data_IF_729891220328
#
_entry.id   IF_729891220328
#
_cell.length_a   1.000
_cell.length_b   1.000
_cell.length_c   1.000
_cell.angle_alpha   90.00
_cell.angle_beta   90.00
_cell.angle_gamma   90.00
#
_symmetry.space_group_name_H-M   'P 1'
#
loop_
_entity.id
_entity.type
_entity.pdbx_description
1 polymer ?
#
# COMPACT_ATOMS: atom_id res chain seq x y z
N UNK A 1 -23.71 5.04 41.60
CA UNK A 1 -22.49 5.09 41.46
C UNK A 1 -22.28 3.67 39.99
N UNK A 2 -23.36 2.63 40.05
CA UNK A 2 -23.33 1.51 38.50
C UNK A 2 -22.72 2.32 37.20
N UNK A 3 -23.75 3.51 37.17
CA UNK A 3 -24.31 3.92 35.58
C UNK A 3 -22.87 4.71 34.99
N UNK A 4 -22.48 5.66 36.02
CA UNK A 4 -21.35 6.04 35.41
C UNK A 4 -20.28 4.99 35.26
N UNK A 5 -19.58 4.59 35.54
CA UNK A 5 -18.81 3.28 35.69
C UNK A 5 -18.88 2.54 34.20
N UNK A 6 -20.41 1.84 33.95
CA UNK A 6 -20.92 1.59 32.62
C UNK A 6 -20.16 2.60 31.76
N UNK A 7 -20.93 3.84 31.36
CA UNK A 7 -20.44 4.80 30.45
C UNK A 7 -19.19 4.80 30.26
N UNK A 8 -18.19 4.76 31.34
CA UNK A 8 -16.79 5.09 31.18
C UNK A 8 -16.13 4.32 30.33
N UNK A 9 -16.28 2.29 30.65
CA UNK A 9 -15.93 1.52 30.01
C UNK A 9 -16.51 1.65 28.22
N UNK A 10 -17.72 1.91 27.97
CA UNK A 10 -17.89 1.98 26.32
C UNK A 10 -17.38 2.80 25.87
N UNK A 11 -16.92 3.80 26.75
CA UNK A 11 -16.34 5.31 25.97
C UNK A 11 -14.85 4.54 25.59
N UNK A 12 -14.21 3.95 26.39
CA UNK A 12 -12.76 3.09 26.14
C UNK A 12 -12.58 1.97 25.17
N UNK A 13 -13.54 1.18 24.87
CA UNK A 13 -13.83 0.46 24.03
C UNK A 13 -14.16 1.08 22.82
N UNK A 14 -14.56 2.19 22.53
CA UNK A 14 -14.97 2.93 21.34
C UNK A 14 -13.86 3.49 20.57
N UNK A 15 -13.47 4.00 21.85
CA UNK A 15 -11.83 4.79 21.60
C UNK A 15 -10.63 3.41 21.00
N UNK A 16 -10.44 2.34 21.96
CA UNK A 16 -9.91 1.64 21.18
C UNK A 16 -10.17 1.08 19.52
N UNK A 17 -11.73 1.06 19.69
CA UNK A 17 -11.67 0.87 17.80
C UNK A 17 -11.31 1.65 17.16
N UNK A 18 -11.32 3.14 17.38
CA UNK A 18 -11.55 4.00 16.69
C UNK A 18 -10.11 4.15 16.68
N UNK A 19 -8.86 3.99 17.26
CA UNK A 19 -7.37 3.78 17.13
C UNK A 19 -6.75 2.91 16.20
N UNK A 20 -7.91 1.72 16.23
CA UNK A 20 -6.94 0.71 15.46
C UNK A 20 -7.74 1.35 13.57
N UNK A 21 -8.57 1.54 13.29
CA UNK A 21 -9.40 2.33 12.48
C UNK A 21 -8.73 3.27 11.98
N UNK A 22 -8.62 4.40 12.53
CA UNK A 22 -8.02 5.45 11.93
C UNK A 22 -6.25 5.32 11.50
N UNK A 23 -5.59 4.41 12.41
CA UNK A 23 -4.40 3.83 12.10
C UNK A 23 -4.19 3.38 11.01
N UNK A 24 -4.98 2.32 10.50
CA UNK A 24 -4.96 1.70 9.61
C UNK A 24 -5.56 2.50 8.02
N UNK A 25 -6.76 3.55 8.17
CA UNK A 25 -6.82 4.80 7.34
C UNK A 25 -5.76 5.66 7.10
N UNK A 26 -5.10 6.15 8.08
CA UNK A 26 -3.92 6.73 7.58
C UNK A 26 -2.96 6.08 6.57
N UNK A 27 -2.51 5.03 7.19
CA UNK A 27 -1.51 4.53 5.89
C UNK A 27 -2.30 4.04 4.53
N UNK A 28 -3.47 3.66 4.59
CA UNK A 28 -4.26 3.14 3.29
C UNK A 28 -3.41 4.22 2.18
N UNK A 29 -3.01 3.85 0.96
CA UNK A 29 -2.90 5.22 -0.38
C UNK A 29 -3.96 5.73 -0.83
N UNK A 30 -3.62 6.83 -0.86
CA UNK A 30 -4.98 8.17 -1.69
C UNK A 30 -5.94 8.32 -0.30
N UNK A 31 -6.61 7.58 0.37
CA UNK A 31 -6.97 8.16 1.61
C UNK A 31 -5.82 8.57 2.55
N UNK A 32 -4.89 7.48 2.96
CA UNK A 32 -4.12 8.40 3.66
C UNK A 32 -3.20 9.30 3.00
N UNK A 33 -3.55 10.05 1.72
CA UNK A 33 -2.68 10.90 1.07
C UNK A 33 -2.64 12.56 2.08
N UNK A 34 -1.96 13.36 1.05
CA UNK A 34 -1.73 14.62 1.91
C UNK A 34 -3.05 15.30 1.05
N UNK A 35 -3.72 14.72 -0.29
CA UNK A 35 -4.94 15.03 -0.92
C UNK A 35 -6.45 14.93 -0.37
N UNK A 36 -6.18 13.99 1.13
CA UNK A 36 -7.31 14.20 1.69
C UNK A 36 -7.19 14.72 3.17
N UNK A 37 -7.84 15.83 2.96
CA UNK A 37 -7.91 16.34 4.60
C UNK A 37 -8.11 15.88 5.78
N UNK A 38 -7.15 16.19 6.88
CA UNK A 38 -6.98 14.78 8.26
C UNK A 38 -8.76 15.09 8.72
N UNK A 39 -9.52 16.34 8.71
CA UNK A 39 -10.57 15.65 9.62
C UNK A 39 -11.12 14.88 8.93
N UNK A 40 -11.56 14.79 7.24
CA UNK A 40 -12.39 13.54 6.67
C UNK A 40 -11.34 12.09 7.02
N UNK A 41 -10.36 11.71 7.25
CA UNK A 41 -9.65 10.89 7.66
C UNK A 41 -10.51 10.37 8.85
N UNK A 42 -10.20 11.70 10.20
CA UNK A 42 -10.68 11.20 11.28
C UNK A 42 -12.68 10.94 11.38
N UNK A 43 -13.29 11.85 10.07
CA UNK A 43 -14.51 11.61 10.40
C UNK A 43 -15.08 10.17 9.65
N UNK A 44 -14.54 9.47 8.91
CA UNK A 44 -14.21 8.26 7.99
C UNK A 44 -14.39 7.66 9.17
N UNK A 45 -13.11 7.81 10.05
CA UNK A 45 -12.55 6.71 10.58
C UNK A 45 -13.89 6.25 12.43
N UNK A 46 -14.35 7.50 12.60
CA UNK A 46 -15.49 7.91 13.47
C UNK A 46 -16.52 7.21 13.12
N UNK A 47 -16.77 7.19 11.65
CA UNK A 47 -18.00 6.46 11.68
C UNK A 47 -18.09 5.17 11.22
N UNK A 48 -17.08 4.63 10.89
CA UNK A 48 -16.75 3.39 10.93
C UNK A 48 -16.71 2.73 11.60
N UNK A 49 -15.81 3.65 12.95
CA UNK A 49 -16.14 2.87 14.24
C UNK A 49 -17.41 2.85 14.96
N UNK A 50 -18.06 3.78 14.67
CA UNK A 50 -20.00 4.00 15.38
C UNK A 50 -20.47 2.48 14.66
N UNK A 51 -20.31 2.48 13.40
CA UNK A 51 -20.47 0.88 12.42
C UNK A 51 -20.64 -0.62 13.02
N UNK A 52 -19.50 -0.42 13.55
CA UNK A 52 -18.58 -1.51 13.66
C UNK A 52 -18.74 -1.84 15.31
N UNK A 53 -18.48 -0.53 16.28
CA UNK A 53 -19.04 -0.69 17.93
C UNK A 53 -19.84 -1.76 18.08
N UNK A 54 -21.57 -1.72 17.33
CA UNK A 54 -21.87 -2.44 18.38
C UNK A 54 -22.48 -3.98 17.47
N UNK A 55 -21.10 -4.22 16.88
CA UNK A 55 -21.04 -5.62 16.27
C UNK A 55 -20.39 -6.56 17.12
N UNK A 56 -19.15 -5.39 18.09
CA UNK A 56 -18.03 -6.24 18.48
C UNK A 56 -18.07 -6.27 19.90
N UNK A 57 -18.64 -5.24 20.96
CA UNK A 57 -19.07 -5.34 22.10
C UNK A 57 -20.01 -6.40 22.95
N UNK A 58 -20.46 -7.52 21.67
CA UNK A 58 -21.64 -8.35 22.01
C UNK A 58 -20.22 -9.80 22.42
N UNK A 59 -19.55 -9.59 21.92
CA UNK A 59 -18.40 -10.58 21.60
C UNK A 59 -17.33 -10.28 22.82
N UNK A 60 -16.21 -9.27 23.15
CA UNK A 60 -15.72 -8.96 24.04
C UNK A 60 -16.03 -8.15 24.89
N UNK A 61 -16.16 -8.50 26.00
CA UNK A 61 -16.21 -7.83 27.74
C UNK A 61 -14.71 -7.10 28.27
N UNK A 62 -14.65 -6.17 27.89
CA UNK A 62 -13.17 -5.47 28.43
C UNK A 62 -13.52 -5.46 30.05
N UNK A 63 -12.39 -6.20 30.67
CA UNK A 63 -12.25 -6.25 32.14
C UNK A 63 -11.86 -4.89 32.70
N UNK A 64 -11.82 -4.60 33.98
CA UNK A 64 -11.30 -2.95 34.59
C UNK A 64 -10.11 -2.74 34.62
N UNK A 65 -9.40 -1.82 33.36
CA UNK A 65 -8.31 -1.88 33.15
C UNK A 65 -7.67 -0.44 33.66
N UNK A 66 -6.68 -0.57 34.62
CA UNK A 66 -5.92 0.50 35.45
C UNK A 66 -5.59 1.23 34.09
N UNK A 67 -4.86 2.59 34.17
CA UNK A 67 -4.76 3.93 33.20
C UNK A 67 -3.55 3.19 32.36
N UNK A 68 -2.59 2.85 33.30
CA UNK A 68 -1.10 2.76 32.67
C UNK A 68 -1.72 1.02 31.51
N UNK A 69 -2.62 0.59 31.49
CA UNK A 69 -3.53 -0.79 30.82
C UNK A 69 -3.61 -0.55 29.25
N UNK A 70 -4.63 1.01 29.53
CA UNK A 70 -5.53 1.78 28.85
C UNK A 70 -4.47 2.23 27.92
N UNK A 71 -3.43 2.66 27.82
CA UNK A 71 -2.73 3.34 26.93
C UNK A 71 -2.18 2.24 26.17
N UNK A 72 -1.53 1.23 26.83
CA UNK A 72 -0.93 0.15 26.56
C UNK A 72 -1.62 -0.50 25.55
N UNK A 73 -2.99 -0.75 25.14
CA UNK A 73 -4.01 -1.06 24.85
C UNK A 73 -4.31 -0.43 23.38
N UNK A 74 -4.30 1.31 23.42
CA UNK A 74 -3.98 1.82 22.66
C UNK A 74 -3.02 1.34 21.77
N UNK A 75 -2.03 2.06 22.18
CA UNK A 75 -0.48 1.28 21.60
C UNK A 75 -1.19 0.27 20.55
N UNK A 76 -1.15 -1.19 21.03
CA UNK A 76 -1.52 -1.77 20.36
C UNK A 76 -2.30 -1.60 19.14
N UNK A 77 -3.59 -1.06 19.76
CA UNK A 77 -4.55 -1.08 18.56
C UNK A 77 -3.74 0.03 17.56
N UNK A 78 -3.15 1.04 17.92
CA UNK A 78 -2.52 1.47 16.55
C UNK A 78 -1.87 0.76 15.88
N UNK A 79 -0.99 0.08 16.36
CA UNK A 79 0.19 -1.01 16.26
C UNK A 79 -0.24 -2.20 14.89
N UNK A 80 -1.69 -2.52 15.52
CA UNK A 80 -2.48 -3.50 14.88
C UNK A 80 -2.95 -3.09 13.67
N UNK A 81 -3.62 -1.67 13.55
CA UNK A 81 -4.16 -0.70 12.39
C UNK A 81 -3.45 -0.51 11.40
N UNK A 82 -1.71 -0.33 12.10
CA UNK A 82 -0.45 -0.01 11.07
C UNK A 82 -0.22 -1.09 10.08
N UNK A 83 -0.22 -2.58 10.75
CA UNK A 83 0.10 -3.57 10.18
C UNK A 83 -0.72 -4.13 9.38
N UNK A 84 -1.96 -3.60 9.10
CA UNK A 84 -3.28 -3.77 8.37
C UNK A 84 -3.19 -3.08 7.50
N UNK A 85 -2.89 -1.88 7.50
CA UNK A 85 -2.54 -0.45 6.44
C UNK A 85 -1.28 -1.01 5.82
N UNK A 86 -0.50 -1.20 6.52
CA UNK A 86 0.55 -1.80 5.59
C UNK A 86 1.03 -2.95 4.26
N UNK A 87 -0.23 -3.66 4.50
CA UNK A 87 -0.14 -5.03 3.86
C UNK A 87 -0.63 -4.60 2.39
N UNK A 88 -1.67 -3.49 2.47
CA UNK A 88 -2.28 -2.79 0.68
C UNK A 88 -1.37 -1.77 0.64
N UNK A 89 -0.39 -0.61 1.24
CA UNK A 89 0.39 -0.45 1.07
C UNK A 89 1.71 -0.90 0.21
N UNK A 90 2.13 -2.40 0.59
CA UNK A 90 2.79 -2.75 -0.36
C UNK A 90 2.95 -2.72 -1.66
N UNK A 91 1.34 -3.22 -1.79
CA UNK A 91 1.20 -3.64 -3.05
C UNK A 91 1.03 -1.95 -3.98
N UNK A 92 0.63 -0.89 -3.58
CA UNK A 92 0.56 0.31 -4.22
C UNK A 92 2.36 1.08 -4.26
N UNK A 93 2.92 0.50 -3.14
CA UNK A 93 4.45 0.86 -2.75
C UNK A 93 5.34 -0.16 -4.24
N UNK A 94 4.65 -1.08 -4.09
CA UNK A 94 5.17 -2.40 -5.32
C UNK A 94 5.41 -1.40 -7.34
N UNK A 95 3.79 -0.82 -7.23
CA UNK A 95 3.26 -0.41 -8.60
C UNK A 95 4.22 0.70 -8.35
N UNK A 96 4.33 1.21 -7.86
CA UNK A 96 5.45 2.95 -7.80
C UNK A 96 6.18 3.06 -8.46
N UNK A 97 7.06 1.84 -7.64
CA UNK A 97 8.65 1.30 -7.87
C UNK A 97 9.00 0.41 -8.90
N UNK A 98 7.56 -0.50 -9.60
CA UNK A 98 7.50 -0.37 -11.38
C UNK A 98 7.64 1.02 -11.90
N UNK A 99 6.55 2.01 -11.84
CA UNK A 99 6.60 3.10 -12.88
C UNK A 99 8.24 4.06 -12.63
N UNK A 100 8.46 3.91 -11.52
CA UNK A 100 9.85 4.46 -11.17
C UNK A 100 10.84 3.81 -12.59
N UNK A 101 11.05 2.38 -12.46
CA UNK A 101 12.05 1.83 -13.15
C UNK A 101 11.42 1.91 -14.40
N UNK A 102 10.09 1.60 -14.80
CA UNK A 102 9.55 2.10 -16.55
C UNK A 102 10.04 3.70 -16.76
N UNK A 103 9.89 4.42 -16.31
CA UNK A 103 9.84 5.97 -15.90
C UNK A 103 11.57 6.03 -16.73
N UNK A 104 12.71 5.38 -15.62
CA UNK A 104 14.13 5.24 -16.20
C UNK A 104 14.36 4.72 -17.50
N UNK A 105 14.02 3.53 -17.77
CA UNK A 105 14.15 2.60 -18.81
C UNK A 105 13.51 3.37 -20.61
N UNK A 106 11.83 3.69 -20.24
CA UNK A 106 11.69 5.16 -21.20
C UNK A 106 12.36 6.20 -21.72
N UNK A 107 13.13 6.45 -20.80
CA UNK A 107 14.09 7.66 -21.01
C UNK A 107 13.52 9.15 -20.32
N UNK A 108 12.41 8.67 -19.41
CA UNK A 108 11.41 9.96 -18.64
C UNK A 108 12.39 10.79 -17.79
N UNK A 109 13.77 9.44 -16.78
CA UNK A 109 14.55 9.99 -16.23
C UNK A 109 15.40 11.19 -16.84
N UNK A 110 15.38 11.73 -18.14
CA UNK A 110 16.83 12.29 -18.30
C UNK A 110 15.95 13.90 -18.57
N UNK A 111 14.41 13.71 -18.82
CA UNK A 111 14.35 14.96 -18.71
C UNK A 111 14.27 15.79 -17.30
N UNK A 112 14.14 15.06 -15.81
CA UNK A 112 14.32 15.34 -14.49
C UNK A 112 15.97 15.37 -14.80
N UNK A 113 17.27 15.53 -15.46
CA UNK A 113 18.02 15.68 -15.46
C UNK A 113 18.31 17.08 -16.75
N UNK A 114 17.61 17.47 -17.41
CA UNK A 114 17.84 18.36 -18.44
C UNK A 114 17.11 19.95 -17.42
N UNK A 115 16.30 19.75 -16.44
CA UNK A 115 15.98 20.95 -15.90
C UNK A 115 15.34 20.33 -14.15
N UNK A 116 16.39 20.82 -13.66
CA UNK A 116 16.63 20.63 -11.95
C UNK A 116 15.45 20.99 -11.51
N UNK A 117 14.64 22.52 -12.09
CA UNK A 117 14.08 22.92 -11.16
C UNK A 117 12.65 22.47 -10.97
N UNK A 118 12.24 21.22 -12.58
CA UNK A 118 10.89 21.01 -12.12
C UNK A 118 11.33 19.70 -10.77
N UNK A 119 12.68 19.90 -10.30
CA UNK A 119 12.84 18.11 -9.51
C UNK A 119 11.89 18.17 -8.46
N UNK A 120 11.70 19.07 -7.92
CA UNK A 120 11.57 19.21 -6.45
C UNK A 120 9.78 17.95 -6.42
N UNK A 121 9.38 17.96 -7.60
CA UNK A 121 8.42 16.82 -7.48
C UNK A 121 8.35 15.57 -8.65
N UNK A 122 9.61 14.90 -7.63
CA UNK A 122 10.15 13.93 -8.52
C UNK A 122 9.10 12.22 -8.37
N UNK A 123 7.93 12.80 -8.71
CA UNK A 123 6.62 11.67 -9.34
C UNK A 123 7.09 11.47 -10.30
N UNK A 124 6.98 10.65 -10.79
CA UNK A 124 7.16 9.76 -12.59
C UNK A 124 6.06 9.55 -12.63
N UNK A 125 5.85 10.27 -14.28
CA UNK A 125 4.41 10.90 -14.54
C UNK A 125 3.66 9.37 -15.09
N UNK A 126 5.07 8.58 -14.93
CA UNK A 126 4.49 6.69 -14.86
C UNK A 126 4.31 6.06 -13.98
N UNK A 127 4.69 6.03 -12.95
CA UNK A 127 4.07 5.92 -11.37
C UNK A 127 2.72 6.31 -11.29
N UNK A 128 2.71 8.05 -11.90
CA UNK A 128 1.11 7.93 -11.37
C UNK A 128 0.44 7.39 -12.30
N UNK A 129 0.49 7.07 -13.01
CA UNK A 129 -0.17 6.38 -14.26
C UNK A 129 -0.60 5.18 -13.74
N UNK A 130 0.45 4.42 -13.36
CA UNK A 130 0.17 3.35 -12.74
C UNK A 130 -0.53 3.06 -11.53
N UNK A 131 -0.03 3.75 -10.90
CA UNK A 131 -0.93 4.19 -9.32
C UNK A 131 -2.31 4.42 -9.54
N UNK A 132 -2.84 5.67 -10.77
CA UNK A 132 -4.30 5.50 -11.15
C UNK A 132 -4.63 3.84 -11.56
N UNK A 133 -4.27 3.28 -12.10
CA UNK A 133 -4.68 2.27 -12.91
C UNK A 133 -4.58 1.43 -11.53
N UNK A 134 -3.55 1.33 -10.62
CA UNK A 134 -3.95 -0.13 -9.37
C UNK A 134 -5.02 0.65 -8.31
N UNK A 135 -5.36 2.01 -8.54
CA UNK A 135 -7.07 2.38 -7.79
C UNK A 135 -8.08 1.82 -7.75
N UNK A 136 -8.11 1.92 -9.88
CA UNK A 136 -9.00 1.40 -10.24
C UNK A 136 -9.38 -0.20 -9.77
N UNK A 137 -8.63 -0.90 -10.31
CA UNK A 137 -8.23 -2.07 -9.94
C UNK A 137 -8.81 -2.16 -8.69
N UNK A 138 -8.25 -1.44 -7.65
CA UNK A 138 -8.49 -1.74 -6.43
C UNK A 138 -9.68 -1.92 -6.22
N UNK A 139 -10.11 -0.85 -6.47
CA UNK A 139 -12.00 -0.58 -6.18
C UNK A 139 -13.05 -1.47 -7.01
N UNK A 140 -12.51 -1.80 -8.74
CA UNK A 140 -13.01 -3.06 -9.29
C UNK A 140 -12.80 -4.36 -8.95
N UNK A 141 -11.95 -4.79 -8.24
CA UNK A 141 -11.91 -5.88 -7.76
C UNK A 141 -12.13 -6.45 -6.50
N UNK A 142 -12.94 -5.43 -5.63
CA UNK A 142 -13.85 -5.61 -4.52
C UNK A 142 -12.71 -5.25 -3.68
N UNK A 143 -11.10 -5.09 -3.75
CA UNK A 143 -10.25 -5.62 -2.95
C UNK A 143 -10.50 -4.43 -1.28
N UNK A 144 -11.07 -3.26 -1.54
CA UNK A 144 -11.80 -2.38 -0.46
C UNK A 144 -12.43 -3.56 0.39
N UNK A 145 -13.29 -4.13 0.15
CA UNK A 145 -14.05 -5.13 0.78
C UNK A 145 -13.20 -5.72 1.52
N UNK A 146 -12.19 -6.85 1.20
CA UNK A 146 -11.36 -6.91 1.90
C UNK A 146 -10.60 -6.72 3.13
N UNK A 147 -10.08 -4.92 3.13
CA UNK A 147 -9.31 -4.89 3.31
C UNK A 147 -10.42 -4.37 5.02
N UNK A 148 -12.10 -3.85 4.60
CA UNK A 148 -13.03 -4.33 5.56
C UNK A 148 -13.33 -5.14 6.30
N UNK A 149 -13.43 -6.53 5.66
CA UNK A 149 -13.38 -7.82 5.87
C UNK A 149 -12.12 -8.39 7.15
N UNK A 150 -11.17 -7.73 6.47
CA UNK A 150 -9.74 -7.93 7.21
C UNK A 150 -10.02 -7.47 8.67
N UNK A 151 -10.40 -5.81 8.48
CA UNK A 151 -10.03 -5.09 9.85
C UNK A 151 -11.55 -5.68 10.84
N UNK A 152 -12.33 -5.88 10.41
CA UNK A 152 -13.60 -6.88 11.17
C UNK A 152 -13.30 -8.16 11.73
N UNK A 153 -12.55 -8.95 10.92
CA UNK A 153 -12.05 -10.43 11.47
C UNK A 153 -10.92 -9.78 12.30
N UNK A 154 -10.32 -8.89 12.58
CA UNK A 154 -9.16 -8.63 13.31
C UNK A 154 -10.10 -8.80 14.63
N UNK A 155 -11.11 -7.56 14.57
CA UNK A 155 -11.41 -7.27 16.19
C UNK A 155 -12.16 -8.98 16.49
N UNK A 156 -12.59 -9.44 15.71
CA UNK A 156 -13.19 -10.97 16.17
C UNK A 156 -12.09 -11.41 17.23
N UNK A 157 -10.91 -11.22 16.37
CA UNK A 157 -10.19 -12.96 16.72
C UNK A 157 -8.92 -12.08 18.10
N UNK A 158 -8.96 -10.86 17.54
CA UNK A 158 -7.46 -10.17 18.07
C UNK A 158 -8.27 -9.44 18.96
N UNK A 159 -8.14 -9.41 20.45
CA UNK A 159 -8.78 -8.64 21.52
C UNK A 159 -8.16 -6.95 21.70
N UNK A 160 -9.10 -6.43 22.56
CA UNK A 160 -8.82 -5.21 22.77
C UNK A 160 -8.00 -4.51 23.17
N UNK A 161 -7.74 -5.73 24.27
CA UNK A 161 -6.30 -5.48 25.26
C UNK A 161 -5.19 -5.05 25.07
N UNK A 162 -4.62 -5.09 25.76
CA UNK A 162 -2.77 -5.10 25.27
C UNK A 162 -1.97 -6.18 24.58
N UNK A 163 -1.72 -6.52 24.20
CA UNK A 163 -1.04 -7.44 23.41
C UNK A 163 0.32 -7.48 23.20
N UNK A 164 1.47 -8.86 23.63
CA UNK A 164 2.64 -9.11 23.13
C UNK A 164 2.51 -9.92 21.83
N UNK A 165 3.09 -8.59 21.39
CA UNK A 165 3.38 -8.94 19.46
C UNK A 165 4.95 -9.91 19.47
N UNK A 166 4.22 -11.58 18.86
CA UNK A 166 5.53 -12.47 17.99
C UNK A 166 6.59 -11.82 17.72
N UNK A 167 7.70 -12.07 17.75
CA UNK A 167 8.57 -12.00 17.11
C UNK A 167 8.20 -12.91 15.67
N UNK A 168 7.42 -13.53 15.47
CA UNK A 168 7.06 -14.09 13.86
C UNK A 168 6.40 -13.19 13.24
N UNK A 169 5.91 -12.00 13.68
CA UNK A 169 5.13 -10.70 13.22
C UNK A 169 5.80 -10.17 12.38
N UNK A 170 6.90 -9.94 12.99
CA UNK A 170 8.28 -8.62 12.76
C UNK A 170 8.75 -9.49 11.37
N UNK A 171 9.12 -10.86 11.79
CA UNK A 171 10.05 -11.51 10.11
C UNK A 171 8.92 -11.68 9.23
N UNK A 172 7.66 -11.69 9.43
CA UNK A 172 6.69 -11.84 8.46
C UNK A 172 6.44 -10.33 7.79
N UNK A 173 6.47 -9.45 8.41
CA UNK A 173 6.52 -8.01 8.13
C UNK A 173 7.86 -7.32 7.10
N UNK A 174 9.00 -8.09 8.03
CA UNK A 174 10.07 -7.93 6.79
C UNK A 174 9.68 -8.75 5.12
N UNK A 175 9.71 -10.24 5.51
CA UNK A 175 9.54 -10.78 4.44
C UNK A 175 8.61 -10.29 3.77
N UNK A 176 7.46 -9.64 3.38
CA UNK A 176 6.50 -8.98 2.91
C UNK A 176 6.91 -7.50 2.50
N UNK A 177 7.40 -7.04 3.69
CA UNK A 177 8.43 -5.59 2.80
C UNK A 177 9.44 -6.25 1.47
N UNK A 178 9.31 -7.70 1.53
CA UNK A 178 10.48 -7.74 0.38
C UNK A 178 9.58 -7.58 -0.79
N UNK A 179 8.27 -7.98 -0.82
CA UNK A 179 7.27 -8.38 -2.24
C UNK A 179 7.02 -6.62 -3.07
N UNK A 180 7.90 -5.41 -2.42
CA UNK A 180 7.16 -4.50 -2.70
C UNK A 180 8.20 -4.66 -4.45
N UNK A 181 9.40 -5.11 -3.85
CA UNK A 181 10.49 -5.20 -4.60
C UNK A 181 10.16 -6.24 -5.90
N UNK A 182 9.64 -6.92 -5.29
CA UNK A 182 8.98 -8.34 -6.67
C UNK A 182 7.95 -8.05 -7.46
N UNK A 183 7.24 -7.01 -6.88
CA UNK A 183 6.00 -6.49 -7.52
C UNK A 183 6.52 -5.47 -8.30
N UNK A 184 7.31 -4.54 -8.28
CA UNK A 184 7.71 -3.33 -8.62
C UNK A 184 8.95 -3.67 -10.19
N UNK A 185 9.58 -5.20 -9.98
CA UNK A 185 10.37 -5.69 -10.99
C UNK A 185 9.84 -6.40 -12.05
N UNK A 186 8.17 -6.92 -11.41
CA UNK A 186 7.54 -8.31 -12.46
C UNK A 186 6.86 -6.89 -13.21
N UNK A 187 6.22 -6.38 -12.89
CA UNK A 187 5.49 -5.49 -13.80
C UNK A 187 6.36 -4.47 -14.37
N UNK A 188 7.41 -4.27 -14.58
CA UNK A 188 8.22 -3.63 -15.44
C UNK A 188 9.39 -4.23 -15.82
N UNK A 189 9.19 -5.85 -15.56
CA UNK A 189 10.23 -6.69 -16.63
C UNK A 189 10.00 -6.49 -17.89
N UNK A 190 8.64 -6.70 -18.96
CA UNK A 190 8.20 -6.75 -20.34
C UNK A 190 8.72 -5.28 -20.98
N UNK A 191 8.85 -4.24 -20.17
CA UNK A 191 9.39 -3.00 -21.18
C UNK A 191 10.92 -2.56 -20.70
N UNK A 192 11.43 -3.16 -19.21
CA UNK A 192 12.67 -3.54 -19.34
C UNK A 192 14.12 -4.13 -20.54
N UNK A 193 13.06 -5.63 -20.74
CA UNK A 193 13.33 -6.23 -21.70
C UNK A 193 13.49 -5.48 -22.86
N UNK A 194 12.83 -4.84 -23.47
CA UNK A 194 12.49 -3.80 -24.97
C UNK A 194 13.76 -3.06 -24.75
N UNK A 195 13.78 -1.98 -23.64
CA UNK A 195 14.67 -1.05 -23.24
C UNK A 195 16.24 -1.39 -23.32
N UNK A 196 16.30 -2.59 -22.82
CA UNK A 196 17.48 -3.10 -23.12
C UNK A 196 18.36 -3.28 -24.16
N UNK A 197 17.54 -4.28 -25.35
CA UNK A 197 17.50 -4.64 -26.67
C UNK A 197 17.26 -3.37 -27.25
N UNK A 198 16.72 -2.36 -27.09
CA UNK A 198 17.01 -0.92 -27.79
C UNK A 198 18.34 -0.47 -27.57
N UNK A 199 18.65 -0.54 -26.51
CA UNK A 199 19.82 0.37 -26.12
C UNK A 199 21.46 -0.72 -26.64
N UNK A 200 21.38 -1.83 -26.87
CA UNK A 200 22.10 -2.94 -27.78
C UNK A 200 21.79 -1.95 -29.47
N UNK A 201 20.68 -1.97 -29.63
CA UNK A 201 20.64 -1.84 -31.03
C UNK A 201 21.35 -0.35 -31.28
N UNK A 202 20.87 0.63 -30.14
CA UNK A 202 21.81 1.91 -30.63
C UNK A 202 23.09 1.96 -30.34
N UNK A 203 23.78 1.48 -29.61
CA UNK A 203 25.32 1.62 -29.08
C UNK A 203 25.71 0.51 -30.72
N UNK A 204 25.14 -0.50 -31.07
CA UNK A 204 25.62 -1.03 -32.08
C UNK A 204 25.71 -0.58 -33.64
N UNK A 205 24.62 0.70 -33.49
CA UNK A 205 24.35 1.92 -34.50
C UNK A 205 25.70 2.69 -34.48
N UNK A 206 25.77 3.07 -33.20
CA UNK A 206 26.91 4.24 -32.86
C UNK A 206 28.35 3.76 -33.39
N UNK A 207 28.66 2.25 -33.13
CA UNK A 207 29.98 1.67 -33.84
C UNK A 207 29.83 1.19 -35.36
N UNK A 208 28.64 1.42 -35.91
CA UNK A 208 28.66 1.23 -37.79
C UNK A 208 28.77 2.51 -38.29
N UNK A 209 28.51 3.59 -37.46
CA UNK A 209 27.66 5.23 -38.41
C UNK A 209 27.98 5.51 -37.30
N UNK A 210 29.46 6.05 -36.99
CA UNK A 210 29.91 6.93 -35.85
C UNK A 210 29.52 8.45 -36.54
N UNK A 211 29.15 9.23 -37.55
CA UNK A 211 29.09 10.14 -38.28
C UNK A 211 27.20 10.77 -37.56
N UNK A 212 26.72 9.35 -37.13
CA UNK A 212 25.13 10.20 -36.74
C UNK A 212 25.40 10.21 -35.10
N UNK A 213 24.29 11.51 -34.74
CA UNK A 213 24.40 11.88 -33.62
C UNK A 213 23.37 10.75 -32.87
N UNK A 214 23.70 9.92 -32.31
CA UNK A 214 23.38 8.48 -31.80
C UNK A 214 22.42 9.02 -30.76
N UNK A 215 22.80 9.90 -29.69
CA UNK A 215 21.52 10.34 -28.98
C UNK A 215 20.64 11.34 -29.81
N UNK A 216 20.34 12.17 -30.56
CA UNK A 216 19.99 12.88 -31.39
C UNK A 216 18.80 11.74 -32.25
N UNK A 217 18.95 10.73 -32.69
CA UNK A 217 18.47 9.65 -32.99
C UNK A 217 17.80 8.80 -32.11
N UNK A 218 18.54 8.47 -31.21
CA UNK A 218 18.28 7.18 -30.19
C UNK A 218 17.37 7.77 -29.13
N UNK A 219 17.22 8.86 -28.42
CA UNK A 219 16.44 8.94 -27.81
C UNK A 219 14.49 9.08 -27.96
N UNK A 220 14.30 9.77 -29.28
CA UNK A 220 12.98 10.02 -29.55
C UNK A 220 12.82 8.29 -29.65
N UNK A 221 13.27 7.52 -30.38
CA UNK A 221 13.10 6.05 -30.68
C UNK A 221 12.12 5.38 -29.05
N UNK A 222 13.48 5.57 -28.44
CA UNK A 222 13.33 5.08 -26.82
C UNK A 222 11.98 5.13 -25.99
N UNK A 223 11.87 6.41 -26.39
CA UNK A 223 10.17 7.31 -26.04
C UNK A 223 9.37 6.67 -26.60
N UNK A 224 9.10 6.66 -27.93
CA UNK A 224 8.20 5.80 -28.85
C UNK A 224 8.16 4.62 -28.40
N UNK A 225 8.90 3.88 -28.70
CA UNK A 225 9.12 2.29 -28.47
C UNK A 225 8.35 2.09 -27.15
N UNK A 226 9.09 2.63 -25.80
CA UNK A 226 8.35 2.61 -24.38
C UNK A 226 6.70 2.82 -24.22
N UNK A 227 6.56 4.09 -24.82
CA UNK A 227 5.48 4.44 -24.87
C UNK A 227 3.97 3.46 -25.32
N UNK A 228 4.54 2.93 -26.43
CA UNK A 228 4.12 1.30 -27.46
C UNK A 228 3.95 0.17 -26.31
N UNK A 229 5.37 0.11 -25.69
CA UNK A 229 5.16 -0.90 -24.91
C UNK A 229 4.54 -1.03 -23.82
N UNK A 230 4.28 0.41 -22.78
CA UNK A 230 3.40 1.01 -22.12
C UNK A 230 2.20 0.42 -21.93
N UNK A 231 1.90 0.82 -23.68
CA UNK A 231 0.42 0.72 -23.83
C UNK A 231 -0.09 -0.83 -23.90
N UNK A 232 1.03 -1.54 -24.92
CA UNK A 232 0.78 -3.13 -25.17
C UNK A 232 0.57 -4.04 -23.76
N UNK A 233 1.41 -3.66 -23.11
CA UNK A 233 1.63 -3.90 -21.71
C UNK A 233 0.60 -3.94 -20.75
N UNK A 234 -0.06 -2.68 -20.75
CA UNK A 234 -1.43 -2.69 -19.75
C UNK A 234 -2.44 -3.54 -19.66
N UNK A 235 -3.12 -4.81 -20.22
CA UNK A 235 -3.85 -6.09 -19.96
C UNK A 235 -2.59 -6.60 -18.89
N UNK A 236 -1.31 -6.79 -19.09
CA UNK A 236 -0.36 -7.94 -17.89
C UNK A 236 -0.23 -7.12 -16.62
N UNK A 237 -0.34 -5.59 -16.62
CA UNK A 237 -0.29 -4.61 -15.80
C UNK A 237 -1.61 -5.02 -14.73
N UNK A 238 -2.41 -4.71 -15.62
CA UNK A 238 -4.02 -5.29 -14.88
C UNK A 238 -4.04 -6.92 -14.26
N UNK A 239 -3.76 -8.07 -14.99
CA UNK A 239 -3.90 -9.09 -14.40
C UNK A 239 -2.92 -9.32 -12.74
N UNK A 240 -1.95 -8.87 -12.97
CA UNK A 240 -0.98 -8.92 -12.24
C UNK A 240 -0.99 -7.95 -11.22
N UNK A 241 -1.64 -6.81 -11.06
CA UNK A 241 -2.15 -6.20 -9.90
C UNK A 241 -3.70 -7.13 -9.38
N UNK A 242 -3.99 -6.89 -10.10
CA UNK A 242 -5.80 -7.60 -9.93
C UNK A 242 -5.56 -9.02 -8.73
N UNK A 243 -4.07 -10.00 -10.02
CA UNK A 243 -4.06 -11.51 -8.83
C UNK A 243 -3.17 -9.89 -7.79
N UNK A 244 -2.59 -9.78 -7.49
CA UNK A 244 -1.92 -8.95 -6.15
C UNK A 244 -2.88 -8.85 -5.63
N UNK A 245 -4.26 -7.96 -5.39
CA UNK A 245 -5.24 -7.71 -4.32
C UNK A 245 -6.14 -8.64 -3.74
N UNK A 246 -5.89 -9.86 -4.71
CA UNK A 246 -7.05 -11.09 -4.56
C UNK A 246 -6.20 -11.84 -3.79
N UNK A 247 -4.77 -11.62 -3.54
CA UNK A 247 -3.40 -12.15 -2.37
C UNK A 247 -4.21 -11.47 -0.63
N UNK A 248 -5.00 -10.33 -0.69
CA UNK A 248 -4.97 -9.95 0.38
C UNK A 248 -5.50 -10.33 1.35
N UNK A 249 -6.97 -10.70 0.92
CA UNK A 249 -8.43 -11.52 1.57
C UNK A 249 -6.72 -12.79 2.56
N UNK A 250 -6.10 -13.33 1.96
CA UNK A 250 -5.20 -14.63 2.50
C UNK A 250 -4.15 -14.49 3.27
N UNK A 251 -3.82 -12.80 3.31
CA UNK A 251 -2.86 -12.45 4.39
C UNK A 251 -3.07 -11.51 5.05
N UNK A 252 -4.48 -11.17 5.30
CA UNK A 252 -5.13 -10.82 6.25
C UNK A 252 -5.07 -11.74 7.39
N UNK A 253 -5.89 -13.02 6.89
CA UNK A 253 -6.19 -13.67 7.61
C UNK A 253 -4.64 -14.87 8.07
N UNK A 254 -3.70 -14.67 7.72
CA UNK A 254 -2.33 -15.00 8.47
C UNK A 254 -1.80 -14.55 9.10
N UNK A 255 -2.13 -13.49 8.79
CA UNK A 255 -1.69 -12.12 9.74
C UNK A 255 -2.57 -11.97 11.30
N UNK A 256 -4.01 -12.60 11.35
CA UNK A 256 -4.87 -12.66 12.24
C UNK A 256 -4.22 -13.59 12.86
N UNK A 257 -3.94 -14.90 12.53
CA UNK A 257 -3.64 -16.20 12.98
C UNK A 257 -2.31 -15.86 13.81
N UNK A 258 -0.92 -15.12 13.20
CA UNK A 258 -0.12 -14.54 13.94
C UNK A 258 0.04 -14.29 15.14
N UNK A 259 -0.88 -13.21 14.90
CA UNK A 259 -1.34 -12.48 16.63
C UNK A 259 -2.44 -12.71 16.79
N UNK A 260 -2.94 -13.87 16.83
CA UNK A 260 -4.44 -14.76 17.90
C UNK A 260 -3.33 -15.80 18.63
N UNK A 261 -1.95 -16.40 18.18
CA UNK A 261 -1.64 -17.05 18.83
C UNK A 261 -0.65 -16.90 19.67
N UNK A 262 -0.08 -16.28 19.79
CA UNK A 262 0.68 -15.56 20.97
C UNK A 262 -0.17 -14.56 21.83
N UNK A 263 -1.11 -14.01 21.82
CA UNK A 263 -1.58 -13.30 22.70
C UNK A 263 -2.25 -13.87 23.95
#
# INVERSE_FOLDING_TARGET
MPVIVIHQYLLIEFMLIFFRIIAMIVILPFIGSSAVPGWAKIGLAFFMSLIVYPLIIKTQILPHLPLPMVILSIISQVLIGIIFGFLVLIIFTGVEVAGQLISVQVGFGMISLLNPLISNQQVSLVSNLLNYLALIIFIETSAFFFVIEGIYNSFQTIPLTFINFSPYIFKYLELKAGDIFLIGINLSIPIILVAILLNIIIALMGRIAPQFNIFAVGFPIIIVVGLLMLYISVPYFTDYIMMSFSGLKLEFNRLINLTAYHG
#
